data_IF_901270031476
#
_entry.id   IF_901270031476
#
_cell.length_a   1.000
_cell.length_b   1.000
_cell.length_c   1.000
_cell.angle_alpha   90.00
_cell.angle_beta   90.00
_cell.angle_gamma   90.00
#
_symmetry.space_group_name_H-M   'P 1'
#
loop_
_entity.id
_entity.type
_entity.pdbx_description
1 polymer ?
#
# COMPACT_ATOMS: atom_id res chain seq x y z
N UNK A 1 -18.25 24.28 -3.11
CA UNK A 1 -17.69 23.31 -4.48
C UNK A 1 -16.88 21.78 -4.15
N UNK A 2 -17.21 20.82 -4.41
CA UNK A 2 -16.42 19.40 -3.32
C UNK A 2 -15.07 19.27 -4.40
N UNK A 3 -14.06 19.88 -3.67
CA UNK A 3 -12.59 19.15 -4.09
C UNK A 3 -12.51 18.57 -4.84
N UNK A 4 -13.17 17.09 -4.22
CA UNK A 4 -12.91 15.48 -5.38
C UNK A 4 -13.75 15.53 -6.26
N UNK A 5 -15.09 16.46 -6.92
CA UNK A 5 -15.65 17.01 -8.23
C UNK A 5 -14.69 18.01 -8.94
N UNK A 6 -13.69 18.92 -8.33
CA UNK A 6 -12.63 19.75 -9.04
C UNK A 6 -11.57 18.69 -9.64
N UNK A 7 -11.30 17.90 -8.42
CA UNK A 7 -10.07 17.15 -8.93
C UNK A 7 -10.77 15.64 -10.30
N UNK A 8 -11.81 15.12 -10.09
CA UNK A 8 -12.44 14.11 -10.79
C UNK A 8 -12.60 14.87 -12.53
N UNK A 9 -13.22 16.40 -12.57
CA UNK A 9 -13.16 16.88 -13.82
C UNK A 9 -11.85 17.54 -14.19
N UNK A 10 -11.25 18.01 -13.35
CA UNK A 10 -9.83 18.54 -13.64
C UNK A 10 -8.93 17.63 -14.20
N UNK A 11 -8.73 16.85 -13.74
CA UNK A 11 -7.65 15.71 -14.21
C UNK A 11 -7.47 15.28 -15.65
N UNK A 12 -9.09 14.92 -15.92
CA UNK A 12 -9.18 14.96 -17.87
C UNK A 12 -9.19 15.91 -18.59
N UNK A 13 -9.20 17.23 -17.99
CA UNK A 13 -9.28 18.36 -18.78
C UNK A 13 -7.34 18.37 -19.12
N UNK A 14 -6.91 17.76 -17.78
CA UNK A 14 -5.45 18.35 -17.81
C UNK A 14 -4.88 17.25 -18.43
N UNK A 15 -5.15 16.17 -18.77
CA UNK A 15 -4.96 15.18 -19.83
C UNK A 15 -5.34 14.94 -20.92
N UNK A 16 -6.24 16.13 -21.89
CA UNK A 16 -6.38 16.22 -22.73
C UNK A 16 -5.49 17.55 -23.16
N UNK A 17 -5.08 18.45 -22.13
CA UNK A 17 -4.67 19.55 -22.71
C UNK A 17 -2.76 18.95 -22.94
N UNK A 18 -2.46 18.46 -22.25
CA UNK A 18 -1.45 17.02 -22.31
C UNK A 18 -1.08 16.56 -23.47
N UNK A 19 -2.21 16.05 -24.06
CA UNK A 19 -1.99 14.98 -25.19
C UNK A 19 -2.35 15.97 -26.36
N UNK A 20 -3.11 16.93 -26.17
CA UNK A 20 -2.81 18.31 -27.43
C UNK A 20 -1.64 18.82 -27.67
N UNK A 21 -0.81 18.84 -26.16
CA UNK A 21 0.65 20.13 -26.06
C UNK A 21 1.49 19.20 -26.76
N UNK A 22 1.63 18.03 -25.86
CA UNK A 22 2.71 16.89 -26.74
C UNK A 22 2.83 16.34 -27.76
N UNK A 23 1.29 16.15 -28.21
CA UNK A 23 1.17 15.60 -29.35
C UNK A 23 1.09 16.30 -30.87
N UNK A 24 1.49 17.72 -30.79
CA UNK A 24 1.93 18.48 -31.26
C UNK A 24 3.57 19.02 -31.35
N UNK A 25 3.99 18.56 -30.72
CA UNK A 25 5.51 18.76 -30.38
C UNK A 25 6.30 17.31 -30.93
N UNK A 26 5.91 16.14 -30.33
CA UNK A 26 6.78 14.70 -30.87
C UNK A 26 5.91 13.85 -31.41
N UNK A 27 4.50 14.44 -32.28
CA UNK A 27 3.99 13.85 -33.44
C UNK A 27 3.21 12.52 -32.38
N UNK A 28 1.78 12.34 -32.68
CA UNK A 28 0.51 11.82 -31.99
C UNK A 28 0.99 10.22 -31.95
N UNK A 29 2.20 9.40 -33.06
CA UNK A 29 2.34 8.36 -33.11
C UNK A 29 3.26 8.22 -31.69
N UNK A 30 4.17 8.85 -31.57
CA UNK A 30 5.33 8.66 -30.25
C UNK A 30 4.66 9.43 -29.19
N UNK A 31 3.60 10.06 -28.98
CA UNK A 31 2.81 10.04 -27.92
C UNK A 31 2.01 9.10 -27.44
N UNK A 32 1.45 8.35 -28.36
CA UNK A 32 0.86 7.03 -27.59
C UNK A 32 1.50 5.88 -27.07
N UNK A 33 2.34 5.65 -28.28
CA UNK A 33 3.98 4.94 -27.75
C UNK A 33 4.53 5.16 -26.47
N UNK A 34 5.01 6.27 -26.25
CA UNK A 34 4.85 6.29 -24.67
C UNK A 34 3.98 6.42 -23.47
N UNK A 35 2.71 6.52 -23.70
CA UNK A 35 2.02 6.29 -22.95
C UNK A 35 1.75 4.51 -22.89
N UNK A 36 1.79 3.66 -24.13
CA UNK A 36 1.69 2.89 -23.46
C UNK A 36 3.29 2.39 -22.73
N UNK A 37 4.51 2.77 -23.29
CA UNK A 37 5.85 2.16 -22.59
C UNK A 37 5.91 2.25 -21.04
N UNK A 38 4.74 3.51 -20.53
CA UNK A 38 5.27 4.55 -19.20
C UNK A 38 3.77 3.10 -18.55
N UNK A 39 2.93 2.98 -18.46
CA UNK A 39 2.06 2.53 -18.59
C UNK A 39 2.15 1.05 -18.27
N UNK A 40 2.88 0.47 -19.30
CA UNK A 40 3.42 -1.15 -19.32
C UNK A 40 4.91 -1.39 -18.11
N UNK A 41 5.57 -0.38 -18.08
CA UNK A 41 6.82 -0.63 -17.46
C UNK A 41 6.29 0.08 -15.68
N UNK A 42 5.50 0.92 -15.60
CA UNK A 42 4.73 1.06 -14.40
C UNK A 42 3.93 0.15 -14.04
N UNK A 43 2.77 -0.81 -14.55
CA UNK A 43 2.08 -1.91 -14.07
C UNK A 43 3.20 -2.92 -13.56
N UNK A 44 4.42 -3.14 -14.45
CA UNK A 44 5.20 -4.33 -14.16
C UNK A 44 6.16 -3.77 -12.47
N UNK A 45 6.17 -2.40 -12.49
CA UNK A 45 7.01 -1.92 -11.72
C UNK A 45 6.10 -1.99 -9.88
N UNK A 46 4.79 -1.53 -10.46
CA UNK A 46 3.73 -1.74 -9.12
C UNK A 46 3.24 -3.35 -8.68
N UNK A 47 3.44 -4.08 -9.65
CA UNK A 47 3.36 -5.84 -8.91
C UNK A 47 4.50 -6.01 -8.54
N UNK A 48 5.77 -5.42 -8.66
CA UNK A 48 6.82 -6.09 -7.92
C UNK A 48 6.77 -5.42 -6.50
N UNK A 49 6.72 -4.29 -6.46
CA UNK A 49 6.44 -3.79 -5.27
C UNK A 49 5.39 -3.65 -4.56
N UNK A 50 4.30 -4.00 -5.28
CA UNK A 50 3.06 -4.60 -4.27
C UNK A 50 3.17 -6.08 -3.87
N UNK A 51 4.06 -6.75 -4.32
CA UNK A 51 4.47 -8.37 -4.13
C UNK A 51 5.33 -7.49 -3.00
N UNK A 52 6.31 -6.84 -2.77
CA UNK A 52 7.76 -6.56 -1.18
C UNK A 52 7.22 -6.20 -0.64
N UNK A 53 5.88 -5.25 -0.83
CA UNK A 53 4.86 -4.78 0.62
C UNK A 53 4.87 -5.32 1.31
N UNK A 54 3.73 -6.96 0.13
CA UNK A 54 2.94 -7.90 0.83
C UNK A 54 3.64 -8.58 2.09
N UNK A 55 5.24 -9.12 1.46
CA UNK A 55 5.77 -9.97 2.16
C UNK A 55 6.35 -9.32 3.01
N UNK A 56 6.58 -8.21 3.00
CA UNK A 56 7.10 -7.41 4.37
C UNK A 56 5.67 -7.11 5.53
N UNK A 57 5.16 -6.85 4.97
CA UNK A 57 3.66 -6.81 5.65
C UNK A 57 3.62 -8.61 6.25
N UNK A 58 3.38 -9.66 5.81
CA UNK A 58 3.29 -10.89 6.31
C UNK A 58 4.31 -11.21 7.32
N UNK A 59 5.81 -10.77 7.26
CA UNK A 59 6.67 -11.37 8.33
C UNK A 59 6.77 -10.17 9.44
N UNK A 60 6.14 -9.07 9.33
CA UNK A 60 5.80 -8.25 10.62
C UNK A 60 4.67 -8.69 11.47
N UNK A 61 3.61 -9.75 10.35
CA UNK A 61 2.35 -10.01 11.48
C UNK A 61 2.81 -11.50 12.44
N UNK A 62 3.95 -11.89 11.46
CA UNK A 62 4.49 -13.33 12.47
C UNK A 62 5.28 -12.84 13.37
N UNK A 63 5.65 -11.50 13.27
CA UNK A 63 6.73 -10.92 14.76
C UNK A 63 5.52 -10.40 15.34
N UNK A 64 4.20 -10.83 15.50
CA UNK A 64 3.26 -9.91 16.04
C UNK A 64 3.40 -8.26 15.87
N UNK A 65 3.85 -7.56 15.02
CA UNK A 65 3.99 -6.27 14.62
C UNK A 65 2.44 -6.23 13.89
N UNK A 66 2.01 -5.37 13.64
CA UNK A 66 1.11 -4.04 13.13
C UNK A 66 1.55 -4.11 11.42
N UNK A 67 1.55 -4.24 10.74
CA UNK A 67 2.22 -3.56 9.31
C UNK A 67 1.42 -2.62 9.02
N UNK A 68 0.95 -1.41 9.64
CA UNK A 68 0.07 -0.69 9.28
C UNK A 68 0.73 0.08 7.98
N UNK A 69 1.85 0.43 8.07
CA UNK A 69 2.55 1.35 6.73
C UNK A 69 2.79 -0.25 5.60
N UNK A 70 2.45 -1.10 5.74
CA UNK A 70 2.33 -2.05 4.77
C UNK A 70 1.19 -1.90 3.87
N UNK A 71 -0.13 -2.09 4.99
CA UNK A 71 -1.38 -1.87 4.62
C UNK A 71 -1.70 -0.53 4.05
N UNK A 72 -1.23 0.81 4.24
CA UNK A 72 -1.35 1.63 3.54
C UNK A 72 -0.38 1.78 2.39
N UNK A 73 0.69 1.30 2.09
CA UNK A 73 1.45 1.55 0.85
C UNK A 73 0.85 0.20 0.21
N UNK A 74 0.14 -0.78 0.40
CA UNK A 74 -0.39 -1.94 -0.80
C UNK A 74 -1.84 -1.11 -1.29
N UNK A 75 -2.39 -0.34 -0.22
CA UNK A 75 -3.89 0.59 -0.98
C UNK A 75 -3.49 1.22 -1.78
N UNK A 76 -2.35 2.10 -1.82
CA UNK A 76 -1.70 4.01 -2.27
C UNK A 76 -0.95 2.92 -3.66
N UNK A 77 -0.42 1.37 -3.92
CA UNK A 77 0.04 0.61 -5.26
C UNK A 77 -1.47 0.07 -5.75
N UNK A 78 -2.18 -0.19 -5.17
CA UNK A 78 -3.20 -0.89 -5.84
C UNK A 78 -4.05 0.97 -6.55
N UNK A 79 -4.23 1.70 -6.02
CA UNK A 79 -4.33 3.35 -6.53
C UNK A 79 -3.70 3.44 -7.53
N UNK A 80 -2.26 3.38 -7.29
CA UNK A 80 -1.26 3.63 -8.33
C UNK A 80 -1.41 2.97 -10.01
N UNK A 81 -1.33 1.67 -9.43
CA UNK A 81 -1.96 0.65 -10.87
C UNK A 81 -3.22 0.96 -11.52
N UNK A 82 -4.00 1.50 -11.01
CA UNK A 82 -5.30 2.02 -11.30
C UNK A 82 -5.12 3.39 -12.31
N UNK A 83 -4.65 3.97 -11.44
CA UNK A 83 -3.96 5.02 -12.35
C UNK A 83 -3.16 4.88 -13.92
N UNK A 84 -2.47 4.43 -13.69
CA UNK A 84 -1.80 3.21 -14.54
C UNK A 84 -2.11 2.50 -16.00
N UNK A 85 -3.36 2.21 -15.58
CA UNK A 85 -4.37 1.28 -16.36
C UNK A 85 -5.21 2.38 -17.21
N UNK A 86 -5.22 3.57 -16.60
CA UNK A 86 -6.26 4.79 -17.57
C UNK A 86 -4.94 5.47 -18.65
N UNK A 87 -4.87 5.24 -19.40
CA UNK A 87 -4.09 5.73 -20.15
C UNK A 87 -3.80 7.39 -20.49
N UNK A 88 -2.90 7.99 -19.59
CA UNK A 88 -2.64 9.85 -19.70
C UNK A 88 -1.30 10.10 -19.09
N UNK A 89 -1.13 11.31 -19.05
CA UNK A 89 0.52 11.73 -18.95
C UNK A 89 0.35 12.18 -17.59
N UNK A 90 -0.34 12.58 -17.16
CA UNK A 90 -0.59 13.47 -15.77
C UNK A 90 -0.77 12.17 -14.52
N UNK A 91 -2.07 10.87 -15.16
CA UNK A 91 -1.85 9.95 -14.50
C UNK A 91 -0.97 8.90 -14.37
N UNK A 92 -0.53 9.00 -15.16
CA UNK A 92 0.80 8.02 -15.52
C UNK A 92 1.53 8.58 -14.47
N UNK A 93 1.74 9.79 -14.58
CA UNK A 93 3.23 10.28 -13.92
C UNK A 93 2.68 10.28 -12.37
N UNK A 94 1.82 10.96 -12.15
CA UNK A 94 0.89 10.66 -10.54
C UNK A 94 1.29 8.74 -10.23
N UNK A 95 0.95 7.89 -10.94
CA UNK A 95 1.22 6.12 -11.00
C UNK A 95 2.24 6.56 -10.28
N UNK A 96 3.44 6.25 -11.38
CA UNK A 96 4.59 6.42 -10.93
C UNK A 96 5.49 7.10 -9.96
N UNK A 97 4.71 8.31 -9.37
CA UNK A 97 5.39 9.32 -8.35
C UNK A 97 5.04 8.34 -6.85
N UNK A 98 3.51 7.60 -6.78
CA UNK A 98 2.62 6.97 -6.14
C UNK A 98 3.72 5.55 -5.80
N UNK A 99 4.59 4.41 -6.36
CA UNK A 99 4.88 3.38 -7.00
C UNK A 99 6.02 3.72 -6.36
N UNK A 100 6.83 4.53 -6.83
CA UNK A 100 8.15 4.88 -6.35
C UNK A 100 8.51 4.66 -4.84
N UNK A 101 9.47 4.17 -4.14
CA UNK A 101 9.61 3.95 -2.33
C UNK A 101 9.65 5.03 -1.73
N UNK A 102 10.83 5.91 -1.97
CA UNK A 102 11.17 7.19 -1.59
C UNK A 102 10.01 7.97 -1.49
N UNK A 103 9.21 8.31 -2.59
CA UNK A 103 8.06 9.40 -2.59
C UNK A 103 6.79 9.02 -1.11
N UNK A 104 6.45 7.52 -1.28
CA UNK A 104 5.70 7.08 -0.61
C UNK A 104 6.18 7.27 0.61
N UNK A 105 7.20 6.70 1.21
CA UNK A 105 7.98 7.16 2.67
C UNK A 105 7.57 8.28 3.08
N UNK A 106 7.72 9.49 2.44
CA UNK A 106 7.76 10.95 2.56
C UNK A 106 6.19 11.38 2.46
N UNK A 107 5.47 11.05 1.60
CA UNK A 107 3.73 10.95 1.86
C UNK A 107 3.08 10.12 3.49
N UNK A 108 3.87 9.30 3.63
CA UNK A 108 3.47 8.43 4.61
C UNK A 108 4.10 8.50 6.20
N UNK A 109 5.35 9.64 6.01
CA UNK A 109 5.73 9.56 7.05
C UNK A 109 5.19 10.56 8.46
N UNK A 110 4.37 11.00 8.30
CA UNK A 110 2.85 11.38 9.02
C UNK A 110 2.29 10.18 9.79
N UNK A 111 2.13 8.90 8.73
CA UNK A 111 1.52 7.64 9.32
C UNK A 111 2.38 6.70 10.23
N UNK A 112 3.76 7.05 10.16
CA UNK A 112 4.61 6.38 10.61
C UNK A 112 4.17 6.52 12.21
N UNK A 113 3.05 5.52 12.86
CA UNK A 113 2.58 5.22 13.60
C UNK A 113 3.63 4.28 14.48
N UNK A 114 4.07 4.51 15.47
CA UNK A 114 5.14 4.34 16.71
C UNK A 114 4.62 3.01 16.53
N UNK A 115 5.59 2.17 16.14
CA UNK A 115 5.54 0.59 16.40
C UNK A 115 5.48 0.66 17.82
N UNK A 116 3.71 0.15 17.96
CA UNK A 116 3.69 -0.46 18.84
C UNK A 116 3.70 -1.80 19.20
N UNK A 117 4.24 -2.68 19.97
CA UNK A 117 4.29 -4.03 20.14
C UNK A 117 3.32 -4.27 20.87
N UNK A 118 2.45 -5.57 20.13
CA UNK A 118 1.55 -6.05 20.38
C UNK A 118 1.63 -6.46 22.07
N UNK A 119 1.53 -5.51 23.21
CA UNK A 119 1.54 -5.93 24.41
C UNK A 119 0.62 -7.52 24.72
N UNK A 120 1.53 -8.86 24.31
CA UNK A 120 0.78 -9.61 24.75
C UNK A 120 0.45 -9.86 26.07
N UNK A 121 -0.73 -8.95 27.13
CA UNK A 121 -0.71 -9.35 28.03
C UNK A 121 -0.60 -11.08 27.80
N UNK A 122 0.39 -11.53 28.61
CA UNK A 122 0.31 -12.94 29.23
C UNK A 122 -1.21 -12.96 30.24
N UNK A 123 -2.05 -13.26 29.96
CA UNK A 123 -2.97 -13.59 30.99
C UNK A 123 -2.14 -15.04 31.52
N UNK A 124 -1.49 -15.41 32.18
CA UNK A 124 -1.66 -16.65 32.52
C UNK A 124 -2.60 -16.64 33.11
N UNK A 125 -3.48 -17.51 33.39
CA UNK A 125 -4.45 -17.95 34.15
C UNK A 125 -3.38 -18.65 34.88
N UNK A 126 -3.07 -18.04 36.61
CA UNK A 126 -3.19 -18.94 37.28
C UNK A 126 -3.76 -20.17 37.66
N UNK A 127 -3.21 -21.37 37.17
CA UNK A 127 -4.62 -22.42 37.72
C UNK A 127 -3.82 -22.42 38.82
N UNK A 128 -4.57 -22.64 40.39
CA UNK A 128 -4.53 -22.67 41.26
C UNK A 128 -4.63 -24.10 41.29
N UNK A 129 -3.53 -25.16 41.45
CA UNK A 129 -3.48 -26.70 41.61
C UNK A 129 -3.82 -26.86 42.87
N UNK A 130 -4.96 -27.45 43.20
CA UNK A 130 -5.48 -27.92 44.41
C UNK A 130 -5.15 -29.67 44.39
N UNK A 131 -3.95 -29.39 45.26
CA UNK A 131 -3.83 -31.00 45.23
C UNK A 131 -5.10 -31.79 45.91
N UNK A 132 -5.54 -32.46 45.30
CA UNK A 132 -6.39 -33.78 46.11
C UNK A 132 -5.59 -34.75 46.80
N UNK A 133 -4.75 -34.02 47.94
CA UNK A 133 -4.26 -35.45 49.08
C UNK A 133 -5.67 -36.63 48.73
N UNK A 134 -4.94 -37.57 48.30
CA UNK A 134 -5.90 -39.34 48.29
C UNK A 134 -5.58 -39.50 50.02
N UNK A 135 -6.60 -39.32 50.72
CA UNK A 135 -7.40 -39.76 51.77
C UNK A 135 -7.49 -41.33 51.81
N UNK A 136 -6.83 -41.99 51.53
CA UNK A 136 -7.09 -43.36 51.29
C UNK A 136 -6.15 -44.35 51.47
N UNK A 137 -5.14 -44.06 52.51
CA UNK A 137 -3.67 -45.17 52.89
C UNK A 137 -4.18 -44.74 54.94
N UNK A 138 -5.31 -44.56 55.05
CA UNK A 138 -5.60 -45.32 56.78
C UNK A 138 -6.25 -45.77 57.00
N UNK A 139 -6.27 -47.19 56.65
CA UNK A 139 -7.07 -48.54 57.00
C UNK A 139 -6.23 -49.53 56.83
N UNK A 140 -5.13 -49.93 57.19
CA UNK A 140 -4.70 -51.53 57.93
C UNK A 140 -3.96 -51.70 58.59
#
# INVERSE_FOLDING_TARGET
>A
MNTFLLLLVGIPIIEIYLFIKLGSQIGAFNTILLIFITAFFGVIYARYEGFNTLKSGMSQMVKNELPVYEIISGAALAFAALLLILPGFATDFLGLLIIFPPTRKLMFKKVSIKKKPINKKQDFINGEYEDIEDENDRKL
#
